data_IF_413685623647
#
_entry.id   IF_413685623647
#
_cell.length_a   1.000
_cell.length_b   1.000
_cell.length_c   1.000
_cell.angle_alpha   90.00
_cell.angle_beta   90.00
_cell.angle_gamma   90.00
#
_symmetry.space_group_name_H-M   'P 1'
#
loop_
_entity.id
_entity.type
_entity.pdbx_description
1 polymer ?
#
# COMPACT_ATOMS: atom_id res chain seq x y z
N UNK A 1 40.34 20.73 -20.29
CA UNK A 1 38.91 20.07 -19.34
C UNK A 1 38.28 21.39 -19.80
N UNK A 2 36.97 21.19 -20.51
CA UNK A 2 35.63 22.03 -20.75
C UNK A 2 34.94 22.87 -19.37
N UNK A 3 34.45 23.46 -18.63
CA UNK A 3 33.26 23.76 -18.08
C UNK A 3 32.36 23.44 -18.62
N UNK A 4 31.34 22.79 -17.95
CA UNK A 4 30.12 22.61 -18.29
C UNK A 4 29.29 23.61 -17.28
N UNK A 5 28.91 24.70 -17.76
CA UNK A 5 27.96 26.13 -17.60
C UNK A 5 26.30 25.92 -17.04
N UNK A 6 25.59 24.64 -17.14
CA UNK A 6 24.32 24.35 -16.81
C UNK A 6 23.86 23.60 -15.54
N UNK A 7 24.83 23.81 -14.80
CA UNK A 7 23.93 23.36 -13.21
C UNK A 7 23.38 24.04 -12.44
N UNK A 8 22.62 25.64 -12.85
CA UNK A 8 22.15 25.79 -12.29
C UNK A 8 20.67 26.63 -12.59
N UNK A 9 19.85 25.20 -13.52
CA UNK A 9 19.07 25.57 -14.20
C UNK A 9 17.53 25.08 -13.92
N UNK A 10 17.77 24.45 -12.84
CA UNK A 10 16.54 23.57 -12.42
C UNK A 10 15.53 24.42 -10.72
N UNK A 11 15.32 25.36 -10.55
CA UNK A 11 14.42 25.59 -10.34
C UNK A 11 13.50 26.38 -10.99
N UNK A 12 12.45 25.73 -10.28
CA UNK A 12 11.00 25.80 -10.27
C UNK A 12 10.45 26.97 -11.10
N UNK A 13 10.07 26.82 -12.63
CA UNK A 13 9.75 27.65 -13.86
C UNK A 13 8.47 26.69 -14.45
N UNK A 14 6.98 26.98 -13.92
CA UNK A 14 5.83 26.49 -14.35
C UNK A 14 6.23 26.29 -15.85
N UNK A 15 6.28 25.09 -16.45
CA UNK A 15 5.88 25.11 -17.79
C UNK A 15 5.44 23.40 -17.85
N UNK A 16 4.05 23.70 -18.44
CA UNK A 16 3.52 22.82 -19.12
C UNK A 16 3.82 22.06 -20.19
N UNK A 17 4.05 20.70 -19.79
CA UNK A 17 4.59 19.74 -20.83
C UNK A 17 3.61 19.54 -21.40
N UNK A 18 3.07 20.19 -22.51
CA UNK A 18 2.29 19.47 -23.37
C UNK A 18 3.61 18.77 -24.22
N UNK A 19 3.39 17.57 -24.20
CA UNK A 19 4.27 16.81 -25.18
C UNK A 19 3.54 17.24 -26.60
N UNK A 20 4.38 17.18 -27.71
CA UNK A 20 4.28 17.29 -28.89
C UNK A 20 4.41 16.06 -29.63
N UNK A 21 2.94 15.28 -29.09
CA UNK A 21 2.63 14.21 -30.12
C UNK A 21 2.19 14.41 -31.45
N UNK A 22 2.75 13.49 -32.48
CA UNK A 22 3.15 13.43 -33.75
C UNK A 22 1.32 13.98 -34.24
N UNK A 23 0.78 15.37 -35.64
CA UNK A 23 0.27 15.18 -35.78
C UNK A 23 -0.85 14.77 -36.21
N UNK A 24 -1.24 13.43 -36.36
CA UNK A 24 -2.33 12.69 -37.13
C UNK A 24 -3.06 11.82 -35.97
N UNK A 25 -3.47 11.99 -34.98
CA UNK A 25 -4.58 11.12 -34.15
C UNK A 25 -5.82 11.93 -33.77
N UNK A 26 -7.01 12.06 -34.59
CA UNK A 26 -7.99 12.49 -34.40
C UNK A 26 -8.35 11.72 -32.72
N UNK A 27 -8.76 13.25 -31.23
CA UNK A 27 -9.32 12.90 -30.16
C UNK A 27 -10.86 12.66 -30.42
N UNK A 28 -11.17 11.47 -29.63
CA UNK A 28 -12.86 11.12 -29.66
C UNK A 28 -13.69 12.31 -28.99
N UNK A 29 -14.28 12.37 -29.51
CA UNK A 29 -15.75 13.40 -29.40
C UNK A 29 -16.03 14.00 -28.17
N UNK A 30 -15.83 13.23 -26.80
CA UNK A 30 -16.11 13.55 -25.85
C UNK A 30 -15.14 14.23 -24.58
N UNK A 31 -14.28 14.87 -25.02
CA UNK A 31 -13.62 15.82 -24.40
C UNK A 31 -14.22 17.23 -23.38
N UNK A 32 -14.77 16.32 -22.64
CA UNK A 32 -15.18 17.91 -22.01
C UNK A 32 -13.82 18.84 -21.23
N UNK A 33 -14.20 20.10 -21.40
CA UNK A 33 -12.87 20.72 -20.89
C UNK A 33 -12.75 20.87 -19.40
N UNK A 34 -12.51 20.84 -18.37
CA UNK A 34 -12.05 21.04 -17.34
C UNK A 34 -12.63 21.96 -16.63
N UNK A 35 -13.75 22.49 -15.63
CA UNK A 35 -14.03 23.72 -15.46
C UNK A 35 -13.45 24.83 -14.85
N UNK A 36 -13.47 26.32 -15.46
CA UNK A 36 -12.63 27.10 -14.94
C UNK A 36 -11.77 27.48 -13.55
N UNK A 37 -11.06 27.10 -13.33
CA UNK A 37 -10.48 27.35 -11.75
C UNK A 37 -11.10 28.58 -11.33
N UNK A 38 -11.86 28.50 -10.05
CA UNK A 38 -12.27 29.54 -9.30
C UNK A 38 -10.85 30.66 -8.97
N UNK A 39 -11.61 32.19 -9.33
CA UNK A 39 -10.52 32.92 -8.81
C UNK A 39 -9.88 32.73 -7.68
N UNK A 40 -8.46 32.92 -7.84
CA UNK A 40 -8.15 32.76 -6.27
C UNK A 40 -8.61 33.33 -5.21
N UNK A 41 -8.98 33.16 -4.07
CA UNK A 41 -9.95 33.66 -2.89
C UNK A 41 -8.95 35.13 -2.12
N UNK A 42 -9.42 35.75 -2.83
CA UNK A 42 -8.66 37.44 -2.21
C UNK A 42 -9.30 37.19 -0.91
N UNK A 43 -7.96 36.74 0.23
CA UNK A 43 -8.30 36.86 1.60
C UNK A 43 -7.89 38.18 2.28
N UNK A 44 -8.64 39.71 1.87
CA UNK A 44 -8.66 40.78 2.23
C UNK A 44 -7.87 40.53 3.84
N UNK A 45 -6.53 40.81 3.71
CA UNK A 45 -5.69 41.07 5.46
C UNK A 45 -6.33 42.02 6.18
N UNK A 46 -6.70 41.43 7.28
CA UNK A 46 -7.81 41.79 8.32
C UNK A 46 -7.04 43.12 8.65
N UNK A 47 -5.63 43.12 8.76
CA UNK A 47 -4.67 44.30 9.26
C UNK A 47 -4.99 45.42 8.09
N UNK A 48 -4.77 47.00 8.62
CA UNK A 48 -5.18 47.79 7.80
C UNK A 48 -3.35 48.20 7.23
N UNK A 49 -3.09 48.27 5.89
CA UNK A 49 -2.15 47.94 5.27
C UNK A 49 -0.69 49.40 5.93
N UNK A 50 -1.05 50.43 6.53
CA UNK A 50 -0.46 51.23 7.41
C UNK A 50 -0.08 50.47 8.71
N UNK A 51 -0.50 49.80 9.29
CA UNK A 51 -0.24 48.97 10.45
C UNK A 51 0.91 47.92 9.75
N UNK A 52 0.74 47.53 8.91
CA UNK A 52 1.61 46.21 8.46
C UNK A 52 3.28 47.13 7.79
N UNK A 53 3.15 48.38 7.26
CA UNK A 53 3.96 48.93 6.81
C UNK A 53 5.14 49.00 8.11
N UNK A 54 4.35 49.64 9.28
CA UNK A 54 5.07 49.93 10.64
C UNK A 54 5.53 48.76 11.06
N UNK A 55 4.76 47.40 11.21
CA UNK A 55 5.84 45.98 11.64
C UNK A 55 6.86 45.94 10.63
N UNK A 56 6.62 46.02 9.52
CA UNK A 56 7.87 45.69 8.58
C UNK A 56 9.09 46.34 9.36
N UNK A 57 8.55 47.94 9.09
CA UNK A 57 9.49 48.72 9.51
C UNK A 57 10.09 48.37 11.11
N UNK A 58 9.63 47.85 11.82
CA UNK A 58 10.18 47.77 12.98
C UNK A 58 10.91 46.38 13.23
N UNK A 59 10.64 45.69 12.21
CA UNK A 59 11.45 44.44 11.92
C UNK A 59 12.80 44.47 11.23
N UNK A 60 12.49 45.29 10.09
CA UNK A 60 13.94 45.96 10.12
C UNK A 60 14.51 46.71 10.71
N UNK A 61 14.01 47.52 11.55
CA UNK A 61 14.88 48.17 12.83
C UNK A 61 15.63 47.20 14.28
N UNK A 62 14.52 46.59 14.28
CA UNK A 62 14.61 45.27 14.99
C UNK A 62 16.23 44.52 14.53
N UNK A 63 15.62 43.89 13.07
CA UNK A 63 17.03 43.24 12.57
C UNK A 63 18.07 44.08 12.23
N UNK A 64 18.31 45.20 11.81
CA UNK A 64 19.55 46.23 11.80
C UNK A 64 19.98 45.92 12.91
N UNK A 65 19.58 46.09 14.32
CA UNK A 65 19.85 46.03 15.72
C UNK A 65 20.27 44.91 16.11
N UNK A 66 20.00 43.62 15.97
CA UNK A 66 20.30 42.81 15.68
C UNK A 66 21.52 41.62 15.39
N UNK A 67 21.49 42.69 13.69
CA UNK A 67 22.71 42.30 12.72
C UNK A 67 23.83 42.91 13.65
N UNK A 68 25.17 42.33 14.25
CA UNK A 68 26.22 43.32 15.05
C UNK A 68 27.25 44.09 14.01
N UNK A 69 26.73 45.18 13.70
CA UNK A 69 27.87 46.04 12.66
C UNK A 69 29.55 44.96 12.99
N UNK A 70 30.01 44.47 12.79
CA UNK A 70 31.74 44.06 12.74
C UNK A 70 31.96 45.11 12.32
N UNK A 71 32.21 45.95 13.42
CA UNK A 71 33.37 47.33 13.07
C UNK A 71 34.47 46.14 12.16
N UNK A 72 34.85 46.80 10.55
CA UNK A 72 35.88 45.79 10.25
C UNK A 72 37.30 46.16 10.62
N UNK A 73 37.57 46.61 12.10
CA UNK A 73 38.74 46.55 12.91
C UNK A 73 39.70 45.54 12.64
N UNK A 74 40.24 44.81 11.51
CA UNK A 74 41.00 43.78 11.84
C UNK A 74 41.39 44.08 10.40
N UNK A 75 42.81 44.25 9.83
CA UNK A 75 42.86 43.87 8.53
C UNK A 75 43.35 42.34 8.43
N UNK A 76 42.11 41.76 7.90
CA UNK A 76 42.35 40.28 7.74
C UNK A 76 43.22 39.81 7.02
N UNK A 77 44.52 39.29 6.84
CA UNK A 77 45.46 38.52 6.24
C UNK A 77 44.27 37.26 5.89
N UNK A 78 43.88 37.30 4.58
CA UNK A 78 42.74 36.02 4.37
C UNK A 78 43.90 34.85 4.84
N UNK A 79 43.34 33.92 5.46
CA UNK A 79 44.24 32.94 5.75
C UNK A 79 43.87 32.12 4.49
N UNK A 80 44.98 31.34 4.85
CA UNK A 80 45.62 30.74 3.10
C UNK A 80 44.05 29.19 3.19
N UNK A 81 43.74 29.29 1.38
CA UNK A 81 43.03 28.43 1.56
C UNK A 81 43.23 27.05 1.32
N UNK A 82 42.67 26.03 1.28
CA UNK A 82 43.09 24.59 1.59
C UNK A 82 43.33 24.10 0.29
N UNK A 83 43.06 24.45 -1.05
CA UNK A 83 43.68 24.18 -2.07
C UNK A 83 45.38 24.86 -1.89
N UNK A 84 45.30 26.27 -1.89
CA UNK A 84 46.46 27.17 -1.62
C UNK A 84 47.90 26.18 -0.73
N UNK A 85 47.91 25.60 0.73
CA UNK A 85 48.37 24.78 1.08
C UNK A 85 48.76 24.00 0.18
N UNK A 86 48.10 23.19 -0.14
CA UNK A 86 47.83 21.96 -0.65
C UNK A 86 49.05 21.73 -1.85
N UNK A 87 49.01 23.06 -2.96
CA UNK A 87 49.41 23.44 -3.88
C UNK A 87 51.23 23.78 -3.20
N UNK A 88 51.28 24.20 -2.36
CA UNK A 88 52.28 24.83 -1.32
C UNK A 88 53.24 23.09 -0.58
N UNK A 89 52.35 22.38 -0.30
CA UNK A 89 53.12 21.26 -0.09
C UNK A 89 53.40 20.53 -1.08
N UNK A 90 52.73 20.36 -2.05
CA UNK A 90 53.32 19.71 -3.60
C UNK A 90 54.60 20.38 -3.99
N UNK A 91 54.54 21.72 -4.26
CA UNK A 91 55.96 22.40 -4.21
C UNK A 91 57.06 22.15 -3.66
N UNK A 92 56.72 22.11 -2.22
CA UNK A 92 58.12 22.01 -1.48
C UNK A 92 58.03 20.47 -1.85
N UNK A 93 57.43 19.43 -1.97
CA UNK A 93 57.30 18.22 -2.08
C UNK A 93 58.23 17.30 -3.47
N UNK A 94 57.94 18.58 -4.71
CA UNK A 94 58.47 18.59 -5.66
C UNK A 94 60.58 19.35 -5.63
N UNK A 95 60.34 19.88 -4.99
CA UNK A 95 61.92 20.70 -4.12
C UNK A 95 62.50 19.53 -3.62
N UNK A 96 62.05 18.83 -2.55
CA UNK A 96 62.87 17.66 -1.91
C UNK A 96 62.90 16.52 -2.77
N UNK A 97 61.98 16.41 -3.69
CA UNK A 97 62.62 15.03 -4.75
C UNK A 97 63.74 15.81 -5.75
N UNK A 98 63.87 17.05 -6.43
CA UNK A 98 65.02 17.98 -7.13
C UNK A 98 66.13 17.77 -5.99
N UNK A 99 66.32 18.04 -4.82
CA UNK A 99 67.34 18.31 -4.22
C UNK A 99 68.14 16.58 -3.63
N UNK A 100 67.43 15.44 -3.50
CA UNK A 100 67.40 14.49 -3.37
C UNK A 100 68.36 13.72 -4.93
N UNK A 101 67.92 14.29 -5.99
CA UNK A 101 68.09 13.71 -7.31
C UNK A 101 69.53 14.58 -7.16
N UNK A 102 70.12 16.09 -6.61
CA UNK A 102 70.81 16.46 -6.83
C UNK A 102 71.91 16.15 -5.95
N UNK A 103 71.81 15.01 -4.47
CA UNK A 103 72.63 14.81 -4.04
C UNK A 103 73.32 13.65 -4.13
N UNK A 104 72.40 12.93 -4.93
CA UNK A 104 72.66 11.58 -5.69
C UNK A 104 73.39 12.04 -6.97
N UNK A 105 73.26 12.84 -7.72
CA UNK A 105 73.96 13.33 -8.47
C UNK A 105 75.84 13.68 -8.19
N UNK A 106 75.32 14.95 -7.39
CA UNK A 106 76.60 15.46 -6.77
C UNK A 106 77.88 13.88 -5.89
N UNK A 107 76.74 13.33 -5.29
CA UNK A 107 77.71 11.78 -4.83
C UNK A 107 78.60 11.02 -5.59
N UNK A 108 77.91 11.21 -6.84
CA UNK A 108 78.37 9.96 -7.97
C UNK A 108 79.42 11.01 -8.58
N UNK A 109 79.63 12.31 -8.48
CA UNK A 109 80.55 13.06 -9.48
C UNK A 109 81.49 14.19 -8.49
N UNK A 110 82.02 12.95 -7.32
CA UNK A 110 82.66 13.82 -6.54
C UNK A 110 84.32 13.78 -7.36
N UNK A 111 84.59 13.00 -7.82
CA UNK A 111 85.76 12.94 -8.46
C UNK A 111 85.94 14.04 -9.31
N UNK A 112 85.01 14.25 -10.80
CA UNK A 112 84.42 14.70 -12.12
C UNK A 112 84.18 16.04 -11.70
N UNK A 113 83.63 16.60 -10.73
CA UNK A 113 83.22 17.91 -11.17
C UNK A 113 84.48 19.44 -10.83
N UNK A 114 84.39 20.35 -11.60
CA UNK A 114 85.17 21.36 -10.98
C UNK A 114 85.00 21.99 -10.16
N UNK A 115 85.32 22.66 -9.40
CA UNK A 115 85.15 23.49 -8.05
C UNK A 115 84.01 24.26 -8.20
N UNK A 116 84.23 25.03 -9.16
CA UNK A 116 83.43 26.00 -9.57
C UNK A 116 82.01 25.76 -9.96
N UNK A 117 81.58 24.71 -10.39
CA UNK A 117 80.30 23.97 -10.90
C UNK A 117 79.96 23.13 -9.13
N UNK A 118 80.82 22.51 -8.39
CA UNK A 118 80.15 22.01 -7.21
C UNK A 118 79.71 23.30 -6.01
N UNK A 119 80.37 24.13 -6.05
CA UNK A 119 79.98 25.88 -5.46
C UNK A 119 78.67 26.00 -6.03
N UNK A 120 78.32 26.29 -6.91
CA UNK A 120 77.01 26.26 -7.86
C UNK A 120 76.44 25.73 -7.51
N UNK A 121 76.32 24.24 -7.29
CA UNK A 121 75.34 23.02 -7.21
C UNK A 121 75.18 23.38 -5.70
N UNK A 122 75.97 23.19 -4.96
CA UNK A 122 75.87 23.69 -3.22
C UNK A 122 74.59 25.12 -3.09
N UNK A 123 75.42 26.04 -3.76
CA UNK A 123 74.24 27.20 -3.84
C UNK A 123 72.92 26.97 -4.06
N UNK A 124 72.89 26.74 -5.11
CA UNK A 124 70.95 26.00 -5.13
C UNK A 124 70.50 25.05 -4.28
N UNK A 125 71.35 24.64 -3.63
CA UNK A 125 70.94 23.80 -2.77
C UNK A 125 70.36 24.25 -1.42
N UNK A 126 71.49 25.60 -1.39
CA UNK A 126 70.76 25.94 0.01
C UNK A 126 69.70 27.54 -0.63
N UNK A 127 69.82 27.28 -1.29
CA UNK A 127 68.39 28.54 -1.90
C UNK A 127 67.07 27.65 -2.23
N UNK A 128 67.06 26.73 -2.41
CA UNK A 128 66.24 25.45 -2.49
C UNK A 128 65.61 25.26 -0.74
N UNK A 129 66.69 24.55 0.29
CA UNK A 129 66.53 24.78 1.60
C UNK A 129 65.82 26.08 2.08
N UNK A 130 66.39 26.81 1.61
CA UNK A 130 65.64 28.29 2.37
C UNK A 130 64.37 28.80 1.68
N UNK A 131 63.82 27.92 0.61
CA UNK A 131 62.58 27.67 -0.19
C UNK A 131 61.71 26.86 0.53
N UNK A 132 62.41 25.31 0.85
CA UNK A 132 61.23 24.83 1.92
C UNK A 132 61.39 25.42 3.24
N UNK A 133 62.28 26.04 4.05
CA UNK A 133 62.11 26.59 5.34
C UNK A 133 61.17 27.95 5.42
N UNK A 134 60.94 28.49 4.38
CA UNK A 134 59.83 29.50 4.53
C UNK A 134 58.96 29.24 4.36
N UNK A 135 58.32 28.25 3.53
CA UNK A 135 57.17 27.60 3.24
C UNK A 135 56.71 27.18 4.50
N UNK A 136 57.49 25.76 4.72
CA UNK A 136 57.17 25.62 5.93
C UNK A 136 56.72 26.12 7.22
N UNK A 137 57.73 27.78 8.00
CA UNK A 137 57.34 28.18 8.68
C UNK A 137 55.86 28.90 8.02
N UNK A 138 55.42 29.34 6.87
CA UNK A 138 54.38 29.94 6.29
C UNK A 138 53.16 28.91 7.03
N UNK A 139 53.50 27.38 6.66
CA UNK A 139 52.23 26.68 6.65
C UNK A 139 52.21 26.36 8.33
N UNK A 140 53.64 26.04 8.91
CA UNK A 140 53.36 25.97 10.41
C UNK A 140 52.83 27.12 11.58
N UNK A 141 52.32 26.23 12.38
CA UNK A 141 51.75 27.13 13.64
C UNK A 141 49.88 28.07 13.66
N UNK A 142 49.41 28.76 13.46
CA UNK A 142 48.39 29.22 13.09
C UNK A 142 47.46 28.86 12.31
N UNK A 143 48.10 28.85 11.12
CA UNK A 143 47.40 28.34 9.75
C UNK A 143 47.28 26.88 9.98
N UNK A 144 48.04 25.89 10.27
CA UNK A 144 47.62 24.47 10.31
C UNK A 144 46.63 24.41 11.18
N UNK A 145 46.33 24.91 12.32
CA UNK A 145 44.99 24.83 13.20
C UNK A 145 44.18 25.33 12.47
N UNK A 146 44.07 26.70 12.00
CA UNK A 146 42.93 26.75 10.97
C UNK A 146 42.63 26.03 9.94
N UNK A 147 43.56 25.46 9.37
CA UNK A 147 43.51 23.90 8.29
C UNK A 147 42.75 23.21 8.45
N UNK A 148 43.02 22.74 10.30
CA UNK A 148 42.43 21.43 10.68
C UNK A 148 40.99 21.90 11.28
N UNK A 149 40.57 23.05 11.58
CA UNK A 149 39.49 23.75 11.36
C UNK A 149 38.63 23.23 10.60
N UNK A 150 38.85 24.26 9.13
CA UNK A 150 38.43 23.80 7.96
C UNK A 150 38.34 22.89 7.29
N UNK A 151 39.25 21.62 7.87
CA UNK A 151 38.95 20.57 7.25
C UNK A 151 37.95 19.60 7.92
N UNK A 152 37.64 19.74 9.31
CA UNK A 152 36.81 19.17 10.07
C UNK A 152 35.53 19.88 9.51
N UNK A 153 35.41 20.84 9.70
CA UNK A 153 34.17 21.34 9.05
C UNK A 153 33.63 20.78 7.89
N UNK A 154 34.31 20.70 7.17
CA UNK A 154 34.33 20.03 5.49
C UNK A 154 34.03 18.56 5.91
N UNK A 155 34.57 18.07 6.69
CA UNK A 155 34.18 16.43 7.11
C UNK A 155 32.96 16.61 7.68
N UNK A 156 32.54 17.43 8.42
CA UNK A 156 30.97 17.21 9.04
C UNK A 156 29.82 17.58 8.45
N UNK A 157 30.20 18.43 7.40
CA UNK A 157 29.52 19.15 6.50
C UNK A 157 28.91 17.86 5.42
N UNK A 158 30.13 17.22 5.05
CA UNK A 158 29.76 15.70 4.36
C UNK A 158 29.23 15.01 5.08
N UNK A 159 29.73 14.64 6.21
CA UNK A 159 28.95 13.58 7.17
C UNK A 159 27.35 13.64 7.42
N UNK A 160 27.21 15.02 7.66
CA UNK A 160 25.93 15.55 7.80
C UNK A 160 24.93 15.44 6.27
N UNK A 161 25.37 15.92 5.15
CA UNK A 161 24.92 15.05 3.82
C UNK A 161 24.20 13.84 3.58
N UNK A 162 25.89 13.28 3.95
CA UNK A 162 25.37 11.73 3.54
C UNK A 162 24.12 11.43 4.59
N UNK A 163 23.90 11.80 6.37
CA UNK A 163 22.58 11.52 6.90
C UNK A 163 21.74 11.80 6.31
N UNK A 164 21.66 12.90 6.01
CA UNK A 164 20.13 13.33 5.25
C UNK A 164 20.04 12.36 4.23
N UNK A 165 20.94 12.27 3.39
CA UNK A 165 20.56 11.53 2.23
C UNK A 165 19.65 10.34 2.01
N UNK A 166 20.56 9.40 3.12
CA UNK A 166 19.94 8.40 4.08
C UNK A 166 18.79 8.28 4.42
N UNK A 167 18.77 9.51 5.06
CA UNK A 167 17.36 9.38 5.67
C UNK A 167 15.85 9.71 4.70
N UNK A 168 16.20 10.81 3.99
CA UNK A 168 15.34 10.91 2.65
C UNK A 168 15.44 9.74 2.26
N UNK A 169 16.22 8.97 1.74
CA UNK A 169 15.85 7.82 1.04
C UNK A 169 14.98 6.59 1.37
N UNK A 170 15.20 6.28 3.08
CA UNK A 170 14.74 5.74 3.56
C UNK A 170 13.31 6.37 3.53
N UNK A 171 12.65 7.27 3.81
CA UNK A 171 11.57 8.05 3.79
C UNK A 171 11.14 8.15 2.47
N UNK A 172 11.29 7.67 1.66
CA UNK A 172 10.95 7.52 0.25
C UNK A 172 10.93 5.97 -0.12
N UNK A 173 11.12 5.17 0.71
CA UNK A 173 11.49 3.85 0.40
C UNK A 173 10.21 3.37 0.99
N UNK A 174 9.62 3.95 2.53
CA UNK A 174 9.61 3.70 3.37
C UNK A 174 7.66 4.32 2.77
N UNK A 175 7.40 5.58 1.94
CA UNK A 175 5.97 6.08 1.05
C UNK A 175 5.81 5.06 0.24
N UNK A 176 7.17 4.62 -0.61
CA UNK A 176 7.07 3.37 -1.44
C UNK A 176 6.13 1.96 -0.82
N UNK A 177 6.58 1.40 0.05
CA UNK A 177 6.23 0.73 0.57
C UNK A 177 4.64 0.93 1.31
N UNK A 178 3.94 2.09 1.65
CA UNK A 178 3.05 2.23 2.44
C UNK A 178 1.44 2.32 1.19
N UNK A 179 2.34 2.91 0.04
CA UNK A 179 1.56 2.78 -1.20
C UNK A 179 1.75 1.45 -1.55
N UNK A 180 2.60 0.84 -1.55
CA UNK A 180 2.57 -0.92 -2.30
C UNK A 180 1.14 -1.53 -1.25
N UNK A 181 0.75 -1.04 0.02
CA UNK A 181 0.38 -1.94 0.55
C UNK A 181 -1.22 -1.49 0.35
N UNK A 182 -1.18 -0.62 0.45
CA UNK A 182 -2.00 0.68 0.32
C UNK A 182 -3.09 0.03 -0.96
N UNK A 183 -1.96 -0.11 -1.93
CA UNK A 183 -2.61 -0.89 -3.45
C UNK A 183 -3.05 -2.57 -3.36
N UNK A 184 -2.29 -3.29 -2.37
CA UNK A 184 -2.48 -4.65 -2.12
C UNK A 184 -4.09 -4.94 -1.25
N UNK A 185 -4.42 -3.99 -0.48
CA UNK A 185 -5.71 -3.77 0.47
C UNK A 185 -7.08 -3.79 -0.19
N UNK A 186 -6.73 -2.29 -1.44
CA UNK A 186 -7.34 -2.09 -2.56
C UNK A 186 -7.76 -3.47 -3.27
N UNK A 187 -6.75 -3.85 -3.83
CA UNK A 187 -7.27 -5.33 -4.77
C UNK A 187 -7.65 -6.56 -4.25
N UNK A 188 -7.14 -6.96 -2.41
CA UNK A 188 -7.94 -7.94 -2.07
C UNK A 188 -9.27 -7.44 -1.44
N UNK A 189 -9.37 -6.17 -1.53
CA UNK A 189 -10.70 -5.60 -1.41
C UNK A 189 -11.64 -5.52 -2.84
N UNK A 190 -11.25 -5.36 -4.09
CA UNK A 190 -11.83 -5.60 -5.19
C UNK A 190 -12.31 -7.22 -5.52
N UNK A 191 -10.83 -7.94 -5.00
CA UNK A 191 -11.23 -9.43 -4.97
C UNK A 191 -12.48 -9.81 -4.38
N UNK A 192 -12.19 -9.31 -2.81
CA UNK A 192 -13.74 -9.93 -2.00
C UNK A 192 -15.29 -9.44 -3.01
N UNK A 193 -15.10 -8.34 -3.36
CA UNK A 193 -16.11 -7.56 -3.87
C UNK A 193 -16.36 -8.50 -5.26
N UNK A 194 -16.14 -8.75 -6.18
CA UNK A 194 -15.76 -9.95 -7.28
C UNK A 194 -16.09 -10.93 -6.99
N UNK A 195 -16.15 -11.55 -6.06
CA UNK A 195 -16.15 -13.36 -5.11
C UNK A 195 -17.63 -12.95 -4.26
N UNK A 196 -17.70 -12.09 -3.84
CA UNK A 196 -18.95 -11.62 -3.55
C UNK A 196 -19.91 -11.68 -4.67
N UNK A 197 -20.28 -11.10 -5.60
CA UNK A 197 -20.26 -11.12 -7.32
C UNK A 197 -21.03 -12.04 -7.80
N UNK A 198 -19.83 -12.75 -7.56
CA UNK A 198 -19.84 -14.34 -8.47
C UNK A 198 -20.70 -14.89 -7.85
N UNK A 199 -20.16 -14.68 -6.60
CA UNK A 199 -21.36 -16.32 -5.13
C UNK A 199 -23.16 -15.63 -5.47
N UNK A 200 -23.44 -14.35 -5.20
CA UNK A 200 -24.49 -13.95 -5.23
C UNK A 200 -25.10 -14.34 -7.21
N UNK A 201 -24.29 -14.18 -7.90
CA UNK A 201 -25.17 -15.00 -9.50
C UNK A 201 -25.25 -15.71 -9.74
N UNK A 202 -24.32 -16.60 -8.80
CA UNK A 202 -24.18 -18.51 -8.71
C UNK A 202 -25.66 -18.59 -7.86
N UNK A 203 -25.92 -18.01 -6.73
CA UNK A 203 -27.27 -18.46 -5.80
C UNK A 203 -28.49 -17.99 -6.67
N UNK A 204 -28.49 -16.87 -7.69
CA UNK A 204 -29.47 -16.76 -8.37
C UNK A 204 -29.65 -17.73 -9.57
N UNK A 205 -28.50 -18.48 -10.43
CA UNK A 205 -28.60 -19.01 -11.26
C UNK A 205 -29.54 -20.25 -10.61
N UNK A 206 -28.93 -20.74 -9.62
CA UNK A 206 -29.55 -21.98 -9.07
C UNK A 206 -31.03 -21.98 -8.38
N UNK A 207 -31.22 -20.71 -7.96
CA UNK A 207 -32.68 -20.71 -7.51
C UNK A 207 -33.46 -20.71 -9.05
N UNK A 208 -33.11 -20.22 -9.97
CA UNK A 208 -33.89 -19.80 -11.47
C UNK A 208 -33.78 -21.34 -11.83
N UNK A 209 -32.54 -21.93 -11.64
CA UNK A 209 -32.59 -23.72 -11.96
C UNK A 209 -33.89 -24.22 -11.56
N UNK A 210 -33.53 -24.20 -9.81
CA UNK A 210 -34.73 -24.85 -9.07
C UNK A 210 -36.13 -24.42 -9.30
N UNK A 211 -36.36 -23.23 -9.64
CA UNK A 211 -37.83 -22.79 -10.04
C UNK A 211 -38.28 -23.09 -11.97
N UNK A 212 -37.33 -23.09 -12.92
CA UNK A 212 -37.52 -23.85 -13.92
C UNK A 212 -38.07 -25.51 -14.09
N UNK A 213 -37.31 -26.41 -12.61
CA UNK A 213 -37.36 -27.82 -12.42
C UNK A 213 -38.94 -27.62 -11.85
N UNK A 214 -39.15 -26.74 -10.63
CA UNK A 214 -40.52 -26.77 -10.55
C UNK A 214 -41.67 -26.44 -11.63
N UNK A 215 -41.49 -25.34 -11.76
CA UNK A 215 -42.37 -25.05 -13.22
C UNK A 215 -42.89 -26.27 -14.05
N UNK A 216 -41.36 -26.74 -14.15
CA UNK A 216 -41.89 -28.51 -15.61
C UNK A 216 -42.79 -29.45 -14.53
N UNK A 217 -42.43 -29.52 -13.52
CA UNK A 217 -43.00 -30.42 -12.75
C UNK A 217 -44.71 -30.23 -12.59
N UNK A 218 -45.09 -28.65 -12.87
CA UNK A 218 -46.35 -28.37 -12.81
C UNK A 218 -47.00 -28.30 -13.84
N UNK A 219 -46.29 -28.19 -14.90
CA UNK A 219 -46.75 -28.37 -16.03
C UNK A 219 -46.98 -29.24 -16.25
N UNK A 220 -46.45 -30.76 -16.43
CA UNK A 220 -46.99 -32.08 -16.36
C UNK A 220 -48.23 -32.27 -15.44
N UNK A 221 -48.01 -32.16 -13.93
CA UNK A 221 -49.30 -32.23 -13.38
C UNK A 221 -50.12 -31.44 -13.99
N UNK A 222 -50.27 -30.33 -14.53
CA UNK A 222 -51.63 -29.66 -15.56
C UNK A 222 -51.53 -31.09 -16.17
N UNK A 223 -50.97 -31.17 -17.39
CA UNK A 223 -51.27 -31.75 -18.52
C UNK A 223 -51.84 -33.15 -18.14
N UNK A 224 -51.08 -33.94 -17.02
CA UNK A 224 -51.69 -35.25 -16.67
C UNK A 224 -53.66 -34.91 -16.13
N UNK A 225 -54.14 -33.82 -15.11
CA UNK A 225 -55.20 -33.31 -15.54
C UNK A 225 -55.95 -33.24 -16.48
N UNK A 226 -55.39 -32.38 -17.17
CA UNK A 226 -56.48 -32.41 -19.08
C UNK A 226 -56.69 -33.66 -18.93
N UNK A 227 -55.62 -34.61 -19.06
CA UNK A 227 -55.89 -36.02 -20.05
C UNK A 227 -56.90 -36.59 -19.29
N UNK A 228 -56.72 -36.45 -17.86
CA UNK A 228 -57.55 -37.12 -17.16
C UNK A 228 -59.78 -36.67 -17.88
N UNK A 229 -59.63 -35.33 -17.68
CA UNK A 229 -61.12 -34.33 -17.79
C UNK A 229 -60.93 -34.78 -19.66
N UNK A 230 -60.46 -35.28 -20.53
CA UNK A 230 -60.03 -35.50 -21.71
C UNK A 230 -60.94 -36.93 -21.54
N UNK A 231 -60.09 -38.12 -20.83
CA UNK A 231 -61.21 -39.11 -20.39
C UNK A 231 -62.21 -38.94 -19.78
N UNK A 232 -62.45 -38.34 -18.96
CA UNK A 232 -64.00 -38.71 -18.41
C UNK A 232 -64.76 -37.89 -19.36
N UNK A 233 -64.30 -36.72 -20.56
CA UNK A 233 -65.23 -36.17 -21.67
C UNK A 233 -65.69 -37.35 -22.63
N UNK A 234 -64.89 -37.90 -23.01
CA UNK A 234 -65.05 -39.05 -24.11
C UNK A 234 -66.38 -40.44 -23.39
N UNK A 235 -65.86 -41.09 -22.01
CA UNK A 235 -66.75 -41.57 -21.24
C UNK A 235 -68.38 -40.69 -21.80
N UNK A 236 -68.42 -39.79 -21.22
CA UNK A 236 -69.61 -39.10 -21.19
C UNK A 236 -70.18 -38.86 -22.86
N UNK A 237 -68.99 -38.57 -23.82
CA UNK A 237 -69.97 -38.54 -25.28
C UNK A 237 -69.98 -39.91 -25.42
N UNK A 238 -69.48 -40.84 -24.94
CA UNK A 238 -69.55 -42.56 -25.56
C UNK A 238 -71.18 -42.97 -24.97
N UNK A 239 -71.55 -42.71 -23.37
CA UNK A 239 -72.62 -42.72 -22.98
C UNK A 239 -73.48 -42.25 -23.50
N UNK A 240 -73.54 -40.90 -23.96
CA UNK A 240 -74.46 -39.88 -24.82
C UNK A 240 -74.75 -40.83 -26.07
N UNK A 241 -74.03 -41.35 -26.76
CA UNK A 241 -74.36 -41.63 -28.65
C UNK A 241 -74.85 -43.16 -27.71
N UNK A 242 -74.67 -44.37 -26.99
CA UNK A 242 -75.86 -44.79 -26.61
C UNK A 242 -76.79 -44.64 -26.15
N UNK A 243 -77.10 -43.75 -25.48
CA UNK A 243 -78.46 -43.36 -24.98
C UNK A 243 -78.74 -43.00 -26.42
N UNK A 244 -78.51 -42.18 -27.24
CA UNK A 244 -78.85 -41.70 -28.95
C UNK A 244 -79.29 -43.07 -29.65
N UNK A 245 -78.51 -44.02 -29.53
CA UNK A 245 -78.55 -45.09 -30.76
C UNK A 245 -79.82 -45.91 -29.72
N UNK A 246 -79.84 -46.25 -28.16
CA UNK A 246 -80.79 -46.79 -27.72
C UNK A 246 -82.39 -46.27 -28.27
N UNK A 247 -82.50 -44.93 -27.92
CA UNK A 247 -83.79 -44.56 -28.00
C UNK A 247 -84.08 -44.27 -29.57
N UNK A 248 -83.19 -44.79 -30.59
CA UNK A 248 -83.66 -44.93 -32.31
C UNK A 248 -83.83 -46.65 -31.91
N UNK A 249 -83.97 -47.44 -30.71
CA UNK A 249 -83.90 -49.06 -30.78
C UNK A 249 -82.71 -49.36 -31.93
N UNK A 250 -81.72 -49.02 -32.16
CA UNK A 250 -80.18 -49.48 -32.61
C UNK A 250 -79.66 -49.99 -31.90
N UNK A 251 -79.17 -51.45 -31.98
CA UNK A 251 -78.59 -52.28 -31.21
C UNK A 251 -77.17 -51.84 -30.94
N UNK A 252 -76.49 -51.01 -29.57
CA UNK A 252 -75.17 -50.82 -29.84
C UNK A 252 -74.68 -52.46 -29.16
N UNK A 253 -73.46 -52.93 -29.30
CA UNK A 253 -72.72 -54.06 -28.94
C UNK A 253 -72.42 -54.19 -27.42
N UNK A 254 -72.82 -54.23 -26.62
CA UNK A 254 -72.75 -53.77 -25.18
C UNK A 254 -71.21 -54.62 -24.76
N UNK A 255 -70.98 -55.56 -25.60
CA UNK A 255 -69.37 -56.64 -25.15
C UNK A 255 -68.34 -55.29 -25.72
N UNK A 256 -68.54 -54.70 -26.91
CA UNK A 256 -67.40 -53.48 -27.28
C UNK A 256 -67.70 -52.46 -26.52
N UNK A 257 -69.15 -51.88 -25.53
CA UNK A 257 -69.02 -50.54 -24.42
C UNK A 257 -68.06 -52.04 -23.40
N UNK A 258 -68.26 -52.38 -23.55
CA UNK A 258 -67.65 -52.97 -21.72
C UNK A 258 -66.26 -53.27 -22.33
N UNK A 259 -65.53 -53.56 -23.34
CA UNK A 259 -64.41 -53.35 -23.72
C UNK A 259 -63.49 -52.21 -23.46
N UNK A 260 -64.09 -51.46 -24.07
CA UNK A 260 -64.20 -49.64 -23.91
C UNK A 260 -63.70 -49.05 -23.08
N UNK A 261 -64.92 -49.10 -21.77
CA UNK A 261 -64.88 -48.84 -20.63
C UNK A 261 -63.56 -49.64 -19.87
N UNK A 262 -63.27 -50.76 -20.21
CA UNK A 262 -62.46 -51.21 -19.37
C UNK A 262 -60.88 -50.88 -19.73
N UNK A 263 -60.98 -50.46 -21.00
CA UNK A 263 -59.81 -49.30 -21.57
C UNK A 263 -59.52 -48.33 -21.05
N UNK A 264 -60.57 -47.51 -21.23
CA UNK A 264 -60.60 -46.12 -20.60
C UNK A 264 -59.86 -45.67 -19.13
N UNK A 265 -60.83 -47.01 -17.97
CA UNK A 265 -60.80 -47.28 -16.54
C UNK A 265 -59.59 -47.44 -16.59
N UNK A 266 -58.33 -47.95 -17.37
CA UNK A 266 -56.83 -48.34 -17.54
C UNK A 266 -56.31 -47.48 -17.81
N UNK A 267 -56.41 -46.69 -18.65
CA UNK A 267 -56.12 -45.02 -19.30
C UNK A 267 -56.27 -44.06 -18.07
N UNK A 268 -57.34 -44.08 -17.42
CA UNK A 268 -57.70 -43.33 -16.09
C UNK A 268 -56.35 -43.55 -14.89
N UNK A 269 -56.52 -44.87 -14.79
CA UNK A 269 -55.63 -45.74 -13.41
C UNK A 269 -54.21 -45.14 -13.86
N UNK A 270 -53.43 -45.57 -14.97
CA UNK A 270 -52.38 -44.98 -15.75
C UNK A 270 -52.25 -43.22 -15.03
N UNK A 271 -52.95 -42.49 -15.79
CA UNK A 271 -52.46 -41.04 -15.82
C UNK A 271 -52.95 -40.65 -13.90
N UNK A 272 -54.32 -41.20 -12.90
CA UNK A 272 -54.23 -41.08 -11.93
C UNK A 272 -52.47 -41.12 -11.11
N UNK A 273 -52.36 -42.53 -11.06
CA UNK A 273 -50.64 -42.87 -11.06
C UNK A 273 -49.63 -42.29 -11.14
N UNK A 274 -49.88 -41.44 -12.49
CA UNK A 274 -48.56 -40.35 -12.85
C UNK A 274 -48.91 -39.10 -11.89
N UNK A 275 -50.31 -38.78 -12.04
CA UNK A 275 -50.56 -37.18 -11.54
C UNK A 275 -49.87 -37.30 -10.13
N UNK A 276 -50.66 -38.67 -9.44
CA UNK A 276 -50.26 -39.48 -7.79
C UNK A 276 -48.72 -39.00 -7.76
N UNK A 277 -47.82 -39.18 -8.36
CA UNK A 277 -46.33 -38.78 -8.76
C UNK A 277 -45.56 -37.53 -9.07
N UNK A 278 -46.14 -36.59 -10.32
CA UNK A 278 -45.89 -35.38 -10.02
C UNK A 278 -46.10 -34.37 -8.83
N UNK A 279 -47.23 -34.73 -8.11
CA UNK A 279 -47.90 -34.22 -7.03
C UNK A 279 -46.77 -34.18 -5.50
N UNK A 280 -46.36 -35.52 -5.50
CA UNK A 280 -45.19 -36.10 -4.82
C UNK A 280 -43.75 -35.46 -5.09
N UNK A 281 -43.52 -35.45 -6.33
CA UNK A 281 -42.43 -34.68 -6.40
C UNK A 281 -42.41 -33.60 -6.48
N UNK A 282 -43.60 -32.49 -6.51
CA UNK A 282 -43.60 -31.36 -6.69
C UNK A 282 -43.68 -31.01 -4.76
N UNK A 283 -44.21 -31.45 -3.96
CA UNK A 283 -44.57 -31.69 -2.57
C UNK A 283 -43.05 -31.49 -1.93
N UNK A 284 -42.00 -32.12 -2.36
CA UNK A 284 -40.34 -32.81 -1.82
C UNK A 284 -39.83 -31.47 -2.42
N UNK A 285 -39.86 -31.15 -3.56
CA UNK A 285 -39.07 -30.26 -4.45
C UNK A 285 -39.62 -28.84 -3.34
N UNK A 286 -40.89 -28.67 -2.69
CA UNK A 286 -41.08 -27.45 -2.59
C UNK A 286 -40.53 -27.94 -0.83
N UNK A 287 -40.52 -28.67 0.22
CA UNK A 287 -40.23 -29.03 1.21
C UNK A 287 -38.47 -28.51 1.17
N UNK A 288 -37.91 -29.30 0.30
CA UNK A 288 -36.42 -29.10 0.02
C UNK A 288 -35.74 -27.78 -0.55
N UNK A 289 -36.78 -26.64 -1.06
CA UNK A 289 -36.86 -25.23 -1.07
C UNK A 289 -36.86 -24.48 0.06
N UNK A 290 -38.17 -25.01 0.54
CA UNK A 290 -38.06 -24.44 2.29
C UNK A 290 -37.11 -24.46 3.22
N UNK A 291 -36.55 -25.88 2.97
CA UNK A 291 -35.56 -26.32 4.05
C UNK A 291 -34.18 -25.82 3.86
N UNK A 292 -33.92 -25.15 2.38
CA UNK A 292 -32.51 -24.67 1.99
C UNK A 292 -32.39 -23.48 2.15
N UNK A 293 -33.82 -22.65 2.42
CA UNK A 293 -34.28 -21.23 2.90
C UNK A 293 -33.82 -21.37 4.12
N UNK A 294 -34.51 -21.85 5.01
CA UNK A 294 -34.59 -21.77 6.45
C UNK A 294 -32.87 -21.91 6.61
N UNK A 295 -32.45 -22.93 6.24
CA UNK A 295 -31.12 -23.66 6.38
C UNK A 295 -29.93 -22.34 6.44
N UNK A 296 -30.19 -21.56 5.24
CA UNK A 296 -29.51 -20.09 5.11
C UNK A 296 -30.12 -19.25 6.04
N UNK A 297 -30.97 -18.85 6.21
CA UNK A 297 -31.83 -18.01 7.27
C UNK A 297 -31.32 -18.13 8.88
N UNK A 298 -31.07 -19.50 9.06
CA UNK A 298 -30.69 -19.69 10.23
C UNK A 298 -29.36 -19.55 10.63
N UNK A 299 -28.45 -20.30 9.32
CA UNK A 299 -27.11 -19.45 9.53
C UNK A 299 -26.81 -18.60 9.79
N UNK A 300 -27.11 -17.62 8.84
CA UNK A 300 -27.54 -16.01 9.05
C UNK A 300 -27.76 -15.50 10.47
N UNK A 301 -28.99 -16.05 10.97
CA UNK A 301 -29.18 -15.59 12.33
C UNK A 301 -28.35 -15.90 13.26
N UNK A 302 -27.51 -17.45 13.37
CA UNK A 302 -26.61 -17.26 14.12
C UNK A 302 -25.28 -16.83 14.17
N UNK A 303 -25.02 -16.61 13.37
CA UNK A 303 -23.65 -15.51 12.48
C UNK A 303 -23.97 -14.16 13.15
N UNK A 304 -25.59 -13.37 13.24
CA UNK A 304 -25.65 -12.25 13.87
C UNK A 304 -25.45 -12.34 15.12
N UNK A 305 -26.31 -13.11 15.32
CA UNK A 305 -25.88 -13.60 16.97
C UNK A 305 -24.48 -13.95 17.97
N UNK A 306 -23.85 -14.30 17.30
CA UNK A 306 -22.52 -14.60 17.18
C UNK A 306 -21.26 -13.30 17.17
N UNK A 307 -21.58 -12.53 16.37
CA UNK A 307 -21.54 -11.22 16.03
C UNK A 307 -21.73 -10.22 17.27
N UNK A 308 -23.11 -10.38 17.25
CA UNK A 308 -24.16 -10.05 18.59
C UNK A 308 -23.22 -10.41 20.17
N UNK A 309 -23.51 -11.44 20.30
CA UNK A 309 -22.55 -11.96 21.31
C UNK A 309 -21.20 -11.70 21.65
N UNK A 310 -20.79 -11.39 20.35
CA UNK A 310 -18.74 -11.09 20.90
C UNK A 310 -19.20 -9.48 21.36
N UNK A 311 -19.63 -8.72 20.66
CA UNK A 311 -20.20 -7.50 21.09
C UNK A 311 -20.12 -7.23 22.13
N UNK A 312 -21.30 -8.17 22.89
CA UNK A 312 -21.86 -7.94 24.59
C UNK A 312 -20.48 -8.30 25.34
N UNK A 313 -19.59 -9.48 24.70
CA UNK A 313 -18.22 -10.07 25.56
C UNK A 313 -17.33 -8.48 25.47
N UNK A 314 -17.06 -8.33 24.48
CA UNK A 314 -16.08 -6.87 24.36
C UNK A 314 -16.44 -5.58 24.70
N UNK A 315 -17.85 -5.26 24.90
CA UNK A 315 -18.84 -4.56 25.87
C UNK A 315 -18.37 -4.52 27.46
N UNK A 316 -18.66 -5.75 27.75
CA UNK A 316 -18.43 -6.43 29.06
C UNK A 316 -17.29 -5.93 29.62
N UNK A 317 -15.77 -6.19 28.78
CA UNK A 317 -14.54 -6.58 28.75
C UNK A 317 -13.86 -4.93 29.27
N UNK A 318 -14.52 -4.65 28.06
CA UNK A 318 -13.90 -3.05 27.88
C UNK A 318 -14.85 -1.88 28.75
N UNK A 319 -16.06 -2.05 28.89
CA UNK A 319 -17.15 -0.86 30.36
C UNK A 319 -17.28 -1.95 31.22
N UNK A 320 -17.25 -2.86 31.43
CA UNK A 320 -17.82 -3.20 32.92
C UNK A 320 -19.07 -3.92 32.56
N UNK A 321 -19.60 -3.55 31.79
CA UNK A 321 -21.45 -4.10 31.46
C UNK A 321 -22.33 -2.56 31.93
N UNK A 322 -21.75 -1.77 32.04
CA UNK A 322 -22.43 -0.60 32.16
C UNK A 322 -21.97 0.49 31.03
N UNK A 323 -23.38 0.59 30.15
CA UNK A 323 -23.00 1.84 29.37
C UNK A 323 -22.40 2.63 29.66
N UNK A 324 -21.48 3.40 29.16
CA UNK A 324 -20.78 5.03 28.92
C UNK A 324 -21.51 5.86 29.24
N UNK A 325 -22.60 6.09 30.13
CA UNK A 325 -23.48 7.23 30.45
C UNK A 325 -22.98 8.79 29.78
N UNK A 326 -21.94 8.41 29.62
CA UNK A 326 -21.60 10.33 28.86
C UNK A 326 -21.51 10.12 27.40
N UNK A 327 -22.52 10.29 26.88
CA UNK A 327 -22.47 11.08 25.60
C UNK A 327 -21.27 11.42 24.84
N UNK A 328 -20.30 11.30 24.78
CA UNK A 328 -18.88 12.24 24.47
C UNK A 328 -19.09 13.58 22.78
N UNK A 329 -20.24 12.88 22.92
CA UNK A 329 -20.18 14.30 22.06
C UNK A 329 -18.87 13.93 20.34
N UNK A 330 -18.64 12.68 20.58
CA UNK A 330 -17.39 12.92 19.52
C UNK A 330 -15.87 13.60 20.06
N UNK A 331 -15.87 13.98 21.15
CA UNK A 331 -14.25 14.21 22.22
C UNK A 331 -14.00 13.00 22.30
N UNK A 332 -13.05 12.73 21.61
CA UNK A 332 -12.43 11.53 21.77
C UNK A 332 -10.89 11.87 22.93
N UNK A 333 -10.90 13.11 23.55
CA UNK A 333 -9.86 13.39 24.65
C UNK A 333 -10.32 13.64 25.76
N UNK A 334 -11.57 13.81 25.25
CA UNK A 334 -12.61 13.64 26.98
C UNK A 334 -12.76 12.62 27.42
N UNK A 335 -13.22 11.58 26.64
CA UNK A 335 -13.07 9.78 26.59
C UNK A 335 -11.78 9.44 27.29
N UNK A 336 -10.34 9.57 26.95
CA UNK A 336 -8.98 9.23 27.14
C UNK A 336 -8.97 9.82 28.76
N UNK A 337 -8.88 10.67 28.78
CA UNK A 337 -9.10 11.37 30.43
C UNK A 337 -9.87 10.83 31.11
N UNK A 338 -11.09 10.12 30.96
CA UNK A 338 -12.02 9.39 32.08
C UNK A 338 -11.32 8.05 32.24
N UNK A 339 -10.90 7.48 30.85
CA UNK A 339 -10.31 5.81 30.77
C UNK A 339 -9.03 6.23 31.98
N UNK A 340 -8.41 7.50 31.58
CA UNK A 340 -6.98 7.51 32.16
C UNK A 340 -6.96 7.51 33.85
N UNK A 341 -8.47 8.13 34.42
CA UNK A 341 -8.31 8.14 36.04
C UNK A 341 -8.59 6.65 36.47
N UNK A 342 -7.58 6.61 37.30
CA UNK A 342 -7.73 4.99 38.22
C UNK A 342 -9.22 4.84 38.33
N UNK A 343 -9.60 3.91 38.32
CA UNK A 343 -10.99 3.40 38.80
C UNK A 343 -10.24 3.21 40.44
N UNK A 344 -11.24 4.07 41.09
CA UNK A 344 -11.42 4.38 42.46
C UNK A 344 -12.28 2.93 42.62
N UNK A 345 -12.29 1.45 42.68
CA UNK A 345 -13.00 0.70 43.48
C UNK A 345 -13.31 1.07 45.02
N UNK A 346 -15.02 0.98 45.18
CA UNK A 346 -15.87 1.40 46.60
C UNK A 346 -15.07 0.16 47.35
N UNK A 347 -14.37 0.14 47.66
CA UNK A 347 -13.43 -0.17 49.42
C UNK A 347 -14.67 -0.93 49.79
N UNK A 348 -14.95 -2.75 49.64
CA UNK A 348 -14.56 -3.34 50.45
C UNK A 348 -14.07 -3.84 51.18
N UNK A 349 -12.92 -4.58 51.92
CA UNK A 349 -11.78 -4.92 52.35
C UNK A 349 -11.11 -5.81 51.29
N UNK A 350 -10.57 -5.10 51.01
CA UNK A 350 -9.18 -6.23 50.11
C UNK A 350 -8.33 -5.44 49.46
N UNK A 351 -6.74 -5.43 50.11
CA UNK A 351 -5.45 -4.30 48.92
C UNK A 351 -5.51 -5.01 48.13
N UNK A 352 -5.89 -4.55 47.06
CA UNK A 352 -5.59 -5.16 45.32
C UNK A 352 -4.51 -4.14 45.06
N UNK A 353 -3.00 -3.81 45.05
CA UNK A 353 -2.04 -3.42 44.61
C UNK A 353 -1.53 -3.36 43.12
N UNK A 354 -2.39 -3.38 41.82
CA UNK A 354 -2.46 -3.69 40.73
C UNK A 354 -2.35 -1.64 40.07
N UNK A 355 -0.78 -2.07 39.91
CA UNK A 355 -0.31 -0.63 39.24
C UNK A 355 0.23 -1.27 38.60
N UNK A 356 -0.24 -1.21 36.94
CA UNK A 356 1.07 -1.39 35.64
C UNK A 356 2.11 -0.16 35.86
N UNK A 357 3.24 -0.21 36.57
CA UNK A 357 4.45 0.65 36.08
C UNK A 357 4.28 0.41 34.94
N UNK A 358 4.28 1.41 34.19
CA UNK A 358 4.88 1.83 32.74
C UNK A 358 6.51 1.86 32.77
N UNK A 359 7.15 0.88 33.52
CA UNK A 359 8.72 0.84 33.37
C UNK A 359 9.25 0.54 32.03
N UNK A 360 9.66 1.65 31.23
CA UNK A 360 10.76 1.43 30.48
C UNK A 360 11.38 0.15 30.14
N UNK A 361 11.24 -0.72 29.28
CA UNK A 361 11.79 -2.01 29.14
C UNK A 361 12.69 -1.79 27.76
N UNK A 362 13.82 -1.52 28.21
CA UNK A 362 14.74 -1.16 27.57
C UNK A 362 14.87 -2.87 26.66
N UNK A 363 14.49 -2.87 25.09
CA UNK A 363 14.74 -3.80 24.54
C UNK A 363 16.10 -4.13 24.27
N UNK A 364 16.39 -5.29 24.83
CA UNK A 364 17.78 -5.83 24.61
C UNK A 364 17.19 -6.95 23.63
N UNK A 365 18.45 -6.11 22.30
CA UNK A 365 18.64 -7.02 21.32
C UNK A 365 18.73 -8.89 21.50
N UNK A 366 18.19 -9.61 21.00
CA UNK A 366 19.01 -10.79 21.41
C UNK A 366 19.32 -11.02 20.10
N UNK A 367 20.56 -11.15 19.96
CA UNK A 367 21.30 -12.05 18.90
C UNK A 367 20.93 -13.61 18.52
N UNK A 368 20.28 -13.34 17.37
CA UNK A 368 19.83 -15.01 17.03
C UNK A 368 20.54 -15.05 15.79
N UNK A 369 22.17 -15.91 16.35
CA UNK A 369 22.56 -16.44 15.70
C UNK A 369 23.27 -18.00 15.98
N UNK A 370 22.85 -18.47 15.29
CA UNK A 370 23.56 -19.39 15.11
C UNK A 370 22.92 -21.26 15.59
N UNK A 371 21.92 -21.74 14.87
CA UNK A 371 22.01 -23.33 14.74
C UNK A 371 21.80 -23.75 13.44
N UNK A 372 23.23 -24.51 13.35
CA UNK A 372 23.18 -25.16 11.77
C UNK A 372 23.16 -26.73 12.04
N UNK A 373 22.78 -27.26 10.93
CA UNK A 373 22.56 -28.96 10.52
C UNK A 373 21.66 -29.03 9.23
N UNK A 374 22.87 -29.39 8.26
CA UNK A 374 23.11 -30.30 8.18
C UNK A 374 21.69 -30.99 7.41
N UNK A 375 21.80 -31.18 6.16
CA UNK A 375 22.69 -31.95 5.41
C UNK A 375 21.86 -33.13 4.46
N UNK A 376 21.04 -32.96 3.88
CA UNK A 376 20.21 -33.94 3.15
C UNK A 376 20.18 -33.65 1.43
N UNK A 377 21.05 -34.10 0.54
CA UNK A 377 20.98 -33.50 -0.60
C UNK A 377 20.43 -35.19 -0.83
N UNK A 378 19.39 -35.14 -1.95
CA UNK A 378 18.84 -36.43 -2.51
C UNK A 378 19.27 -35.96 -3.65
N UNK A 379 19.81 -37.36 -4.42
CA UNK A 379 19.98 -36.95 -5.41
C UNK A 379 18.86 -37.62 -6.37
N UNK A 380 18.82 -37.25 -7.81
CA UNK A 380 17.89 -36.95 -8.51
C UNK A 380 18.65 -37.58 -9.74
N UNK A 381 18.73 -39.06 -10.53
CA UNK A 381 19.36 -39.50 -11.30
C UNK A 381 18.69 -39.40 -12.90
N UNK A 382 19.80 -39.32 -13.60
CA UNK A 382 19.19 -38.53 -15.07
C UNK A 382 18.36 -40.10 -15.72
N UNK A 383 16.99 -39.57 -16.23
CA UNK A 383 16.47 -39.98 -17.09
C UNK A 383 17.38 -40.09 -18.53
N UNK A 384 18.10 -41.42 -19.19
CA UNK A 384 18.02 -41.24 -20.80
C UNK A 384 17.29 -41.40 -21.50
N UNK A 385 17.54 -41.30 -22.48
CA UNK A 385 17.23 -41.36 -23.99
C UNK A 385 17.56 -42.80 -23.89
N UNK A 386 16.70 -43.46 -24.77
CA UNK A 386 16.87 -44.52 -25.71
C UNK A 386 16.25 -44.22 -26.80
N UNK A 387 16.81 -44.20 -27.93
CA UNK A 387 16.39 -44.59 -29.22
C UNK A 387 15.73 -45.92 -29.59
N UNK A 388 14.47 -45.72 -30.32
CA UNK A 388 13.52 -46.94 -30.62
C UNK A 388 12.95 -46.21 -31.55
#
# INVERSE_FOLDING_TARGET
MSYNPNFYNNFCGNNSTFQSLPRFVRPPPYFVPPPPQPPPFFIPSSTPASKREEADQEFLRTFETRVPVSEQTQANVKPMSISEVREEIRRMLLIVNYLKDKERMLSENISTLPDEEWRSHIKEIEENKASISKTMSLINGPQLDMLRKLLAKRSAKRLRLKRVLMEKKKEKEERIKELKERSRKIDENLQKIQDDINRAKQEEENKLQADIVLKEVLRKKSDAKKCLTKLDALLKLRKARQNTASGRRETASDSEAAAFNTHIDKLKSLWSKKLLLYEREESDLRVQLNEDSTLVNTLKAEAEQNVASNLAKWRETLFGGKMPQVDFGGNVERFVAVRAEPITAVKDGGVCTFCPSLRGGAMRERDSSSSRREGHAQEVEPVGLQDG
#
